data_IF_560841549334
#
_entry.id   IF_560841549334
#
_cell.length_a   1.000
_cell.length_b   1.000
_cell.length_c   1.000
_cell.angle_alpha   90.00
_cell.angle_beta   90.00
_cell.angle_gamma   90.00
#
_symmetry.space_group_name_H-M   'P 1'
#
loop_
_entity.id
_entity.type
_entity.pdbx_description
1 polymer ?
#
# COMPACT_ATOMS: atom_id res chain seq x y z
N UNK A 1 -30.15 26.69 -0.91
CA UNK A 1 -29.19 26.77 -1.62
C UNK A 1 -29.24 25.19 -2.47
N UNK A 2 -29.69 25.66 -3.73
CA UNK A 2 -29.49 25.08 -4.79
C UNK A 2 -28.48 25.08 -5.40
N UNK A 3 -27.42 23.98 -5.18
CA UNK A 3 -26.34 24.04 -6.17
C UNK A 3 -27.09 23.43 -7.79
N UNK A 4 -26.37 24.30 -8.35
CA UNK A 4 -26.51 24.03 -9.95
C UNK A 4 -26.28 22.91 -10.49
N UNK A 5 -26.88 22.19 -11.43
CA UNK A 5 -27.28 20.63 -11.44
C UNK A 5 -25.65 20.61 -12.32
N UNK A 6 -25.33 21.67 -12.89
CA UNK A 6 -23.80 21.41 -13.96
C UNK A 6 -22.43 20.97 -13.11
N UNK A 7 -22.81 22.04 -11.85
CA UNK A 7 -21.95 22.18 -10.72
C UNK A 7 -21.50 20.77 -10.08
N UNK A 8 -22.75 20.13 -9.48
CA UNK A 8 -22.83 18.69 -9.37
C UNK A 8 -22.31 17.66 -10.34
N UNK A 9 -22.52 17.85 -11.84
CA UNK A 9 -21.61 16.75 -12.09
C UNK A 9 -20.58 17.15 -12.72
N UNK A 10 -20.00 18.33 -12.98
CA UNK A 10 -18.64 17.92 -12.83
C UNK A 10 -18.01 17.63 -11.60
N UNK A 11 -18.41 18.14 -10.17
CA UNK A 11 -18.34 17.41 -8.82
C UNK A 11 -17.74 15.83 -9.10
N UNK A 12 -19.34 15.00 -9.50
CA UNK A 12 -19.19 14.17 -9.67
C UNK A 12 -18.34 13.27 -10.72
N UNK A 13 -18.08 14.35 -11.98
CA UNK A 13 -16.67 13.68 -12.65
C UNK A 13 -15.79 13.69 -12.01
N UNK A 14 -15.11 14.77 -11.36
CA UNK A 14 -14.32 14.99 -11.16
C UNK A 14 -13.70 13.96 -9.98
N UNK A 15 -14.72 14.24 -8.79
CA UNK A 15 -14.22 12.57 -7.91
C UNK A 15 -14.50 11.19 -8.26
N UNK A 16 -14.65 10.97 -9.50
CA UNK A 16 -14.72 9.39 -10.35
C UNK A 16 -13.43 9.23 -10.79
N UNK A 17 -12.81 10.26 -10.99
CA UNK A 17 -11.76 10.61 -11.95
C UNK A 17 -10.41 9.94 -10.67
N UNK A 18 -10.23 11.31 -9.43
CA UNK A 18 -10.20 10.67 -8.34
C UNK A 18 -9.77 9.17 -7.50
N UNK A 19 -11.19 8.97 -7.48
CA UNK A 19 -11.48 7.86 -7.12
C UNK A 19 -11.07 6.69 -7.99
N UNK A 20 -10.53 6.61 -9.08
CA UNK A 20 -10.24 5.80 -10.15
C UNK A 20 -8.80 5.73 -10.13
N UNK A 21 -8.17 6.44 -10.15
CA UNK A 21 -6.51 6.62 -9.90
C UNK A 21 -6.26 6.16 -8.72
N UNK A 22 -7.29 6.50 -6.61
CA UNK A 22 -6.60 5.20 -6.49
C UNK A 22 -6.69 4.17 -6.63
N UNK A 23 -7.39 3.33 -7.19
CA UNK A 23 -7.73 2.41 -7.33
C UNK A 23 -6.88 1.49 -7.45
N UNK A 24 -5.79 2.35 -8.40
CA UNK A 24 -4.59 1.10 -9.41
C UNK A 24 -3.11 1.50 -8.41
N UNK A 25 -3.49 2.55 -7.29
CA UNK A 25 -2.02 2.89 -6.66
C UNK A 25 -2.02 2.20 -5.43
N UNK A 26 -0.49 1.00 -5.79
CA UNK A 26 -0.24 0.40 -4.67
C UNK A 26 1.09 1.03 -4.07
N UNK A 27 1.36 1.47 -3.01
CA UNK A 27 2.10 2.17 -2.04
C UNK A 27 3.59 0.56 -1.43
N UNK A 28 4.71 0.78 -1.52
CA UNK A 28 5.63 -0.06 -1.40
C UNK A 28 6.62 0.86 -0.55
N UNK A 29 6.53 0.58 0.77
CA UNK A 29 7.73 1.17 1.74
C UNK A 29 8.89 0.23 1.87
N UNK A 30 10.41 0.41 1.84
CA UNK A 30 11.08 -0.79 2.28
C UNK A 30 11.78 0.81 2.52
N UNK A 31 13.24 0.25 3.43
CA UNK A 31 14.32 0.18 4.46
C UNK A 31 15.37 1.11 3.14
N UNK A 32 15.41 0.71 2.04
CA UNK A 32 16.41 0.52 0.98
C UNK A 32 15.69 0.50 -0.53
N UNK A 33 15.59 0.98 -1.38
CA UNK A 33 15.16 0.44 -3.09
C UNK A 33 15.43 -1.04 -3.47
N UNK A 34 14.01 -1.68 -3.54
CA UNK A 34 14.09 -2.94 -4.22
C UNK A 34 15.21 -2.98 -5.45
N UNK A 35 15.61 -4.45 -5.49
CA UNK A 35 16.41 -4.43 -6.37
C UNK A 35 15.08 -5.48 -7.40
N UNK A 36 15.69 -5.76 -8.59
CA UNK A 36 14.71 -6.48 -9.73
C UNK A 36 14.42 -7.76 -9.48
N UNK A 37 15.20 -8.58 -8.30
CA UNK A 37 14.96 -10.01 -7.71
C UNK A 37 13.84 -9.89 -6.67
N UNK A 38 14.14 -9.12 -5.90
CA UNK A 38 12.72 -8.43 -4.87
C UNK A 38 11.62 -8.47 -5.70
N UNK A 39 11.84 -7.33 -6.37
CA UNK A 39 10.69 -7.07 -7.10
C UNK A 39 9.95 -7.98 -8.18
N UNK A 40 10.91 -9.45 -8.67
CA UNK A 40 10.13 -10.06 -9.10
C UNK A 40 9.97 -11.25 -8.72
N UNK A 41 10.20 -11.89 -7.17
CA UNK A 41 9.66 -12.37 -5.72
C UNK A 41 8.43 -11.42 -5.62
N UNK A 42 8.02 -10.54 -5.93
CA UNK A 42 6.92 -9.52 -4.98
C UNK A 42 6.25 -9.53 -5.54
N UNK A 43 6.22 -9.83 -7.20
CA UNK A 43 5.20 -9.80 -8.54
C UNK A 43 4.80 -11.89 -8.66
N UNK A 44 5.55 -12.75 -8.48
CA UNK A 44 5.12 -13.52 -7.78
C UNK A 44 4.10 -13.80 -6.98
N UNK A 45 4.55 -13.61 -5.58
CA UNK A 45 3.45 -13.63 -4.29
C UNK A 45 2.13 -12.82 -4.55
N UNK A 46 2.63 -11.87 -5.05
CA UNK A 46 1.37 -10.90 -5.50
C UNK A 46 1.03 -10.24 -6.92
N UNK A 47 0.56 -11.25 -7.93
CA UNK A 47 0.45 -11.15 -9.61
C UNK A 47 0.10 -9.63 -9.57
N UNK A 48 -1.10 -9.29 -8.68
CA UNK A 48 -1.84 -7.61 -8.81
C UNK A 48 -0.77 -6.40 -9.22
N UNK A 49 0.30 -7.13 -8.50
CA UNK A 49 1.44 -5.62 -8.18
C UNK A 49 1.60 -5.63 -9.57
N UNK A 50 1.59 -6.39 -10.93
CA UNK A 50 2.44 -6.03 -12.24
C UNK A 50 1.25 -5.34 -12.79
N UNK A 51 0.02 -5.21 -12.99
CA UNK A 51 -0.71 -4.14 -13.87
C UNK A 51 -0.75 -3.05 -12.33
N UNK A 52 -0.64 -3.03 -11.69
CA UNK A 52 -0.99 -1.55 -10.99
C UNK A 52 0.46 -0.45 -10.93
N UNK A 53 0.09 1.25 -11.10
CA UNK A 53 1.04 1.37 -10.18
C UNK A 53 1.71 1.55 -9.41
N UNK A 54 2.36 1.60 -9.30
CA UNK A 54 3.69 1.45 -7.78
C UNK A 54 4.09 2.67 -7.55
N UNK A 55 4.29 2.97 -6.63
CA UNK A 55 5.08 4.13 -5.53
C UNK A 55 5.73 3.67 -4.63
N UNK A 56 7.30 3.96 -4.71
CA UNK A 56 8.31 3.04 -3.93
C UNK A 56 8.76 4.32 -3.01
N UNK A 57 8.18 3.90 -1.07
CA UNK A 57 8.79 5.05 -0.99
C UNK A 57 9.55 4.73 0.01
N UNK A 58 11.04 5.47 0.28
CA UNK A 58 11.49 5.02 1.02
C UNK A 58 11.79 5.38 2.69
N UNK A 59 11.73 4.41 3.91
CA UNK A 59 11.60 4.87 5.16
C UNK A 59 12.51 4.08 6.00
N UNK A 60 13.26 4.73 6.42
CA UNK A 60 14.69 4.54 7.25
C UNK A 60 14.02 3.97 9.15
N UNK A 61 12.82 4.15 8.97
CA UNK A 61 12.17 3.41 10.21
C UNK A 61 11.61 2.11 10.59
N UNK A 62 11.63 1.55 8.67
CA UNK A 62 11.71 -0.07 8.53
C UNK A 62 12.86 -0.37 8.60
N UNK A 63 13.50 -1.47 9.60
CA UNK A 63 14.22 -2.25 9.70
C UNK A 63 14.46 -2.74 8.88
N UNK A 64 14.22 -3.84 8.41
CA UNK A 64 13.69 -4.65 7.33
C UNK A 64 12.38 -5.16 6.66
N UNK A 65 12.51 -5.64 5.65
CA UNK A 65 11.22 -6.35 5.23
C UNK A 65 10.46 -5.31 4.47
N UNK A 66 9.50 -5.17 3.82
CA UNK A 66 8.42 -4.54 2.93
C UNK A 66 7.10 -3.56 3.72
N UNK A 67 6.32 -2.95 3.81
CA UNK A 67 5.27 -2.63 3.90
C UNK A 67 4.35 -2.20 2.47
N UNK A 68 3.40 -3.07 2.15
CA UNK A 68 2.86 -3.04 1.31
C UNK A 68 0.90 -2.65 1.54
N UNK A 69 1.08 -1.45 0.24
CA UNK A 69 -0.09 -1.10 0.90
C UNK A 69 -1.37 -0.24 -0.50
N UNK A 70 -2.31 -1.68 -0.40
CA UNK A 70 -2.78 -1.93 -1.37
C UNK A 70 -4.28 -0.74 -1.02
N UNK A 71 -4.52 -0.21 -1.66
CA UNK A 71 -5.85 1.35 -1.45
C UNK A 71 -6.32 1.37 0.13
N UNK A 72 -6.81 0.46 1.19
CA UNK A 72 -7.34 0.39 2.29
C UNK A 72 -6.49 -0.83 3.04
N UNK A 73 -6.09 -1.37 2.43
CA UNK A 73 -5.69 -2.84 2.72
C UNK A 73 -3.89 -2.48 3.26
N UNK A 74 -3.42 -2.93 4.50
CA UNK A 74 -1.75 -2.86 5.00
C UNK A 74 -1.75 -4.26 5.10
N UNK A 75 -0.32 -4.35 4.26
CA UNK A 75 0.43 -5.99 4.54
C UNK A 75 1.55 -5.90 5.01
N UNK A 76 1.60 -5.76 6.53
CA UNK A 76 3.24 -5.24 7.07
C UNK A 76 3.62 -6.77 6.74
N UNK A 77 5.08 -6.89 6.03
CA UNK A 77 5.95 -8.14 6.16
C UNK A 77 6.93 -7.56 6.34
N UNK A 78 7.47 -6.21 7.39
CA UNK A 78 8.85 -6.02 8.34
C UNK A 78 8.79 -6.94 9.48
N UNK A 79 10.35 -6.82 9.51
CA UNK A 79 10.94 -7.55 10.68
C UNK A 79 9.98 -6.83 11.97
N UNK A 80 10.02 -5.55 11.95
CA UNK A 80 9.36 -5.13 13.69
C UNK A 80 8.05 -5.23 13.15
N UNK A 81 6.84 -5.63 12.47
CA UNK A 81 5.66 -6.21 12.63
C UNK A 81 5.94 -7.51 12.95
N UNK A 82 6.54 -8.42 12.51
CA UNK A 82 6.69 -9.65 12.52
C UNK A 82 7.39 -9.98 13.87
N UNK A 83 8.22 -9.29 14.70
CA UNK A 83 8.88 -9.24 15.83
C UNK A 83 7.73 -9.14 16.99
N UNK A 84 7.45 -7.89 16.71
CA UNK A 84 6.32 -7.47 17.66
C UNK A 84 4.85 -8.66 17.85
N UNK A 85 4.48 -9.50 16.35
CA UNK A 85 3.46 -10.53 16.89
C UNK A 85 4.30 -11.71 17.64
N UNK A 86 5.63 -12.01 17.47
CA UNK A 86 5.60 -12.94 17.92
C UNK A 86 6.08 -12.14 19.97
N UNK A 87 6.43 -11.39 19.70
CA UNK A 87 6.43 -10.57 21.26
C UNK A 87 5.13 -10.53 21.94
N UNK A 88 4.02 -10.55 21.30
CA UNK A 88 2.49 -10.62 21.99
C UNK A 88 2.20 -12.18 22.04
N UNK A 89 2.42 -12.96 21.15
CA UNK A 89 2.76 -14.29 21.36
C UNK A 89 2.86 -15.03 22.42
N UNK A 90 4.18 -14.25 23.01
CA UNK A 90 4.37 -14.78 24.32
C UNK A 90 4.47 -14.58 25.15
N UNK A 91 3.52 -13.06 25.09
CA UNK A 91 2.75 -12.93 26.50
C UNK A 91 1.43 -13.07 26.66
N UNK A 92 1.25 -13.74 25.56
CA UNK A 92 -0.60 -14.07 25.72
C UNK A 92 -0.51 -15.72 26.11
N UNK A 93 0.70 -16.27 25.83
CA UNK A 93 0.94 -17.69 26.89
C UNK A 93 1.20 -17.82 28.19
N UNK A 94 1.91 -16.53 28.75
CA UNK A 94 1.73 -16.16 30.07
C UNK A 94 0.45 -16.18 31.20
#
# INVERSE_FOLDING_TARGET
MKISTDIKENLKKYLNELLKNEKEKVTLVSANALNDEEMSALYKYIPRLKESQIDFAINKNVIAGVLIKIRSKVFDLTLKGQLNNLKNHMYEVD
#
